data_IF_690656859894
#
_entry.id   IF_690656859894
#
_cell.length_a   1.000
_cell.length_b   1.000
_cell.length_c   1.000
_cell.angle_alpha   90.00
_cell.angle_beta   90.00
_cell.angle_gamma   90.00
#
_symmetry.space_group_name_H-M   'P 1'
#
loop_
_entity.id
_entity.type
_entity.pdbx_description
1 polymer ?
#
# COMPACT_ATOMS: atom_id res chain seq x y z
N UNK A 1 -13.00 26.77 -3.46
CA UNK A 1 -13.19 25.40 -3.91
C UNK A 1 -13.64 24.04 -3.24
N UNK A 2 -14.32 22.95 -3.88
CA UNK A 2 -14.37 21.77 -2.65
C UNK A 2 -13.54 20.53 -4.14
N UNK A 3 -12.70 20.10 -3.98
CA UNK A 3 -12.65 18.89 -4.23
C UNK A 3 -12.75 17.62 -3.40
N UNK A 4 -13.30 16.47 -4.65
CA UNK A 4 -13.43 15.22 -4.46
C UNK A 4 -12.56 14.21 -4.65
N UNK A 5 -11.24 13.88 -3.86
CA UNK A 5 -10.55 12.78 -4.34
C UNK A 5 -11.13 11.30 -3.94
N UNK A 6 -11.12 10.41 -5.29
CA UNK A 6 -11.62 9.04 -4.99
C UNK A 6 -10.68 8.14 -5.59
N UNK A 7 -9.96 7.47 -4.55
CA UNK A 7 -9.38 6.02 -4.63
C UNK A 7 -9.85 5.26 -3.45
N UNK A 8 -10.59 4.43 -3.94
CA UNK A 8 -11.25 3.13 -3.03
C UNK A 8 -10.59 2.01 -2.64
N UNK A 9 -9.48 1.41 -3.35
CA UNK A 9 -8.64 0.29 -2.66
C UNK A 9 -7.41 0.22 -3.72
N UNK A 10 -6.77 -0.46 -3.65
CA UNK A 10 -6.33 -1.32 -2.26
C UNK A 10 -5.29 -0.84 -1.63
N UNK A 11 -4.77 -0.81 -0.56
CA UNK A 11 -4.10 -0.21 0.32
C UNK A 11 -2.61 0.54 -0.23
N UNK A 12 -1.79 -0.25 -1.51
CA UNK A 12 -0.70 0.25 -1.99
C UNK A 12 -1.29 1.19 -2.98
N UNK A 13 -2.86 1.35 -3.52
CA UNK A 13 -2.47 2.23 -4.51
C UNK A 13 -2.77 3.05 -3.57
N UNK A 14 -3.37 3.30 -2.75
CA UNK A 14 -3.74 4.75 -1.66
C UNK A 14 -2.99 5.22 -1.33
N UNK A 15 -1.97 4.58 -0.80
CA UNK A 15 0.05 4.87 -0.58
C UNK A 15 0.39 5.49 -1.51
N UNK A 16 0.23 5.18 -3.00
CA UNK A 16 0.39 5.28 -4.05
C UNK A 16 -0.19 7.05 -4.50
N UNK A 17 -0.89 7.43 -4.00
CA UNK A 17 -2.21 8.70 -4.00
C UNK A 17 -1.56 9.72 -3.20
N UNK A 18 -0.78 9.32 -2.10
CA UNK A 18 -0.56 10.29 -1.24
C UNK A 18 0.15 11.69 -1.86
N UNK A 19 0.91 11.22 -2.86
CA UNK A 19 1.86 12.50 -3.44
C UNK A 19 1.07 13.13 -4.03
N UNK A 20 0.07 12.55 -4.77
CA UNK A 20 -0.88 13.68 -5.32
C UNK A 20 -1.76 14.43 -4.62
N UNK A 21 -1.96 13.96 -3.73
CA UNK A 21 -2.85 14.65 -2.50
C UNK A 21 -2.18 15.64 -1.72
N UNK A 22 -0.51 15.22 -1.44
CA UNK A 22 0.25 16.78 -0.77
C UNK A 22 0.51 17.35 -2.04
N UNK A 23 0.33 17.30 -3.37
CA UNK A 23 0.67 17.98 -4.51
C UNK A 23 -1.17 18.79 -5.15
N UNK A 24 -1.59 18.55 -4.77
CA UNK A 24 -3.20 18.98 -4.83
C UNK A 24 -3.47 19.92 -3.18
N UNK A 25 -2.69 19.89 -2.05
CA UNK A 25 -3.00 20.55 -1.04
C UNK A 25 -1.77 21.84 -1.10
N UNK A 26 -0.93 21.57 -2.10
CA UNK A 26 0.36 22.81 -2.20
C UNK A 26 -0.18 23.83 -3.17
N UNK A 27 -1.29 23.27 -4.25
CA UNK A 27 -1.65 23.86 -5.55
C UNK A 27 -3.02 24.88 -4.95
N UNK A 28 -3.59 24.19 -3.68
CA UNK A 28 -4.90 24.61 -3.70
C UNK A 28 -5.56 24.87 -2.36
N UNK A 29 -4.30 25.18 -1.32
CA UNK A 29 -4.15 25.75 0.08
C UNK A 29 -5.20 25.60 0.75
N UNK A 30 -6.68 26.79 0.86
CA UNK A 30 -7.77 27.32 1.19
C UNK A 30 -8.70 25.81 0.47
N UNK A 31 -8.20 24.77 -0.41
CA UNK A 31 -9.70 24.36 -0.56
C UNK A 31 -10.13 23.03 0.16
N UNK A 32 -11.29 22.68 0.53
CA UNK A 32 -11.90 21.35 1.34
C UNK A 32 -11.59 20.63 0.52
N UNK A 33 -11.01 19.27 1.34
CA UNK A 33 -10.49 18.18 0.19
C UNK A 33 -11.03 17.00 0.84
N UNK A 34 -11.96 16.34 0.16
CA UNK A 34 -12.99 14.97 0.43
C UNK A 34 -12.02 13.90 -0.14
N UNK A 35 -11.76 12.77 0.76
CA UNK A 35 -11.20 11.68 -0.13
C UNK A 35 -12.44 10.51 0.23
N UNK A 36 -12.80 9.66 -0.73
CA UNK A 36 -13.70 8.76 -0.78
C UNK A 36 -13.06 7.25 -0.41
N UNK A 37 -12.64 6.41 0.60
CA UNK A 37 -11.92 5.75 0.19
C UNK A 37 -12.47 3.78 1.00
N UNK A 38 -12.30 2.56 0.74
CA UNK A 38 -12.58 1.57 1.21
C UNK A 38 -12.28 1.28 2.87
N UNK A 39 -12.96 0.93 3.56
CA UNK A 39 -12.44 0.73 5.11
C UNK A 39 -11.03 0.38 5.19
N UNK A 40 -10.62 -0.63 4.57
CA UNK A 40 -9.65 -1.62 4.70
C UNK A 40 -8.37 -0.75 4.56
N UNK A 41 -8.62 0.61 3.61
CA UNK A 41 -7.26 1.63 3.69
C UNK A 41 -7.88 2.91 4.64
N UNK A 42 -8.72 2.70 5.09
CA UNK A 42 -9.25 4.45 5.85
C UNK A 42 -8.42 4.59 6.72
N UNK A 43 -7.76 4.10 7.83
CA UNK A 43 -6.48 4.07 8.47
C UNK A 43 -5.53 5.03 8.01
N UNK A 44 -5.04 4.60 6.75
CA UNK A 44 -4.06 5.17 6.66
C UNK A 44 -4.05 7.20 6.58
N UNK A 45 -5.39 7.49 6.30
CA UNK A 45 -6.00 8.81 5.21
C UNK A 45 -6.61 9.71 6.22
N UNK A 46 -6.88 8.47 8.04
CA UNK A 46 -7.96 9.10 8.89
C UNK A 46 -7.26 10.21 9.43
N UNK A 47 -7.92 11.53 9.62
CA UNK A 47 -6.77 12.88 9.79
C UNK A 47 -6.01 12.81 9.73
N UNK A 48 -5.44 12.94 7.62
CA UNK A 48 -4.55 13.11 7.61
C UNK A 48 -4.54 14.90 6.95
N UNK A 49 -3.09 15.53 7.76
CA UNK A 49 -3.32 17.07 7.44
C UNK A 49 -3.68 17.73 6.24
N UNK A 50 -3.43 16.78 4.91
CA UNK A 50 -3.76 17.17 3.74
C UNK A 50 -5.30 17.04 3.31
N UNK A 51 -6.13 16.63 4.55
CA UNK A 51 -7.90 16.09 4.43
C UNK A 51 -8.52 16.94 5.17
N UNK A 52 -9.42 17.15 4.31
CA UNK A 52 -10.24 18.06 5.60
C UNK A 52 -11.75 17.01 6.03
N UNK A 53 -11.68 16.07 4.89
CA UNK A 53 -12.84 15.12 4.98
C UNK A 53 -12.40 13.80 4.60
N UNK A 54 -12.78 12.86 5.61
CA UNK A 54 -12.73 11.19 4.75
C UNK A 54 -13.87 10.69 4.69
N UNK A 55 -14.56 10.13 3.33
CA UNK A 55 -16.08 9.38 3.25
C UNK A 55 -15.53 7.91 3.22
N UNK A 56 -15.78 6.70 4.17
CA UNK A 56 -15.85 5.69 3.75
C UNK A 56 -16.68 5.08 3.02
N UNK A 57 -16.63 4.19 2.02
CA UNK A 57 -17.53 3.44 1.63
C UNK A 57 -16.93 2.22 1.99
N UNK A 58 -18.83 1.22 2.26
CA UNK A 58 -18.88 0.62 3.00
C UNK A 58 -19.34 -1.06 1.63
N UNK A 59 -19.39 -0.37 0.36
CA UNK A 59 -19.02 -1.24 -0.51
C UNK A 59 -18.95 -2.92 -0.25
N UNK A 60 -17.98 -3.05 -0.03
CA UNK A 60 -17.12 -4.24 0.29
C UNK A 60 -18.22 -5.07 1.05
N UNK A 61 -18.56 -4.42 2.29
CA UNK A 61 -19.86 -4.90 3.53
C UNK A 61 -21.05 -5.10 2.17
N UNK A 62 -21.99 -4.16 1.95
CA UNK A 62 -22.91 -4.03 1.69
C UNK A 62 -22.85 -5.57 0.45
N UNK A 63 -21.89 -5.70 -0.10
CA UNK A 63 -22.13 -6.63 -1.17
C UNK A 63 -22.08 -8.12 -0.25
N UNK A 64 -21.82 -8.20 0.72
CA UNK A 64 -21.45 -9.08 1.31
C UNK A 64 -22.82 -9.75 2.40
N UNK A 65 -23.58 -8.37 2.53
CA UNK A 65 -24.89 -8.32 3.26
C UNK A 65 -26.07 -8.55 2.24
N UNK A 66 -26.00 -8.20 0.58
CA UNK A 66 -26.86 -8.12 -0.06
C UNK A 66 -26.96 -9.59 -0.18
N UNK A 67 -25.85 -10.75 -0.50
CA UNK A 67 -25.67 -12.01 -0.50
C UNK A 67 -26.07 -12.83 0.09
N UNK A 68 -26.54 -11.60 1.42
CA UNK A 68 -26.98 -12.42 3.04
C UNK A 68 -27.91 -12.23 3.12
N UNK A 69 -29.29 -11.41 2.16
CA UNK A 69 -30.47 -11.11 1.93
C UNK A 69 -31.13 -9.85 2.85
N UNK A 70 -30.14 -8.92 3.48
CA UNK A 70 -29.97 -7.81 4.29
C UNK A 70 -30.18 -6.59 3.41
N UNK A 71 -30.98 -6.45 2.77
CA UNK A 71 -31.32 -5.41 1.74
C UNK A 71 -31.87 -4.24 2.33
N UNK A 72 -32.63 -4.01 3.25
CA UNK A 72 -32.84 -2.94 3.96
C UNK A 72 -31.84 -2.37 4.86
N UNK A 73 -30.82 -3.28 5.33
CA UNK A 73 -29.90 -2.21 6.10
C UNK A 73 -28.27 -1.56 4.95
N UNK A 74 -28.46 -2.72 3.47
CA UNK A 74 -27.58 -2.00 2.69
C UNK A 74 -28.15 -0.95 2.19
N UNK A 75 -29.81 -0.72 1.75
CA UNK A 75 -30.39 0.89 1.68
C UNK A 75 -30.32 1.75 2.23
N UNK A 76 -30.32 1.64 3.57
CA UNK A 76 -29.85 2.42 4.91
C UNK A 76 -28.26 2.72 4.78
N UNK A 77 -27.46 2.22 4.58
CA UNK A 77 -26.21 2.97 4.97
C UNK A 77 -25.83 3.28 3.43
N UNK A 78 -26.55 2.68 2.24
CA UNK A 78 -26.18 3.23 1.18
C UNK A 78 -26.86 4.93 0.92
N UNK A 79 -27.82 5.23 1.76
CA UNK A 79 -28.74 6.46 1.49
C UNK A 79 -27.29 7.49 2.79
N UNK A 80 -26.74 6.33 3.42
CA UNK A 80 -26.56 7.52 4.48
C UNK A 80 -24.77 7.43 3.60
N UNK A 81 -24.43 6.80 2.75
CA UNK A 81 -23.09 7.43 2.55
C UNK A 81 -23.15 8.51 1.42
N UNK A 82 -24.49 8.14 0.68
CA UNK A 82 -24.98 9.61 -0.46
C UNK A 82 -25.14 10.68 0.33
N UNK A 83 -25.65 10.51 1.17
CA UNK A 83 -26.13 12.09 2.16
C UNK A 83 -24.68 12.86 2.53
N UNK A 84 -24.02 11.96 3.15
CA UNK A 84 -22.26 11.84 3.36
C UNK A 84 -21.85 12.97 2.17
N UNK A 85 -21.89 11.97 1.07
CA UNK A 85 -21.31 12.20 0.07
C UNK A 85 -21.47 13.04 -1.19
N UNK A 86 -23.05 13.89 -0.67
CA UNK A 86 -23.70 15.41 -1.02
C UNK A 86 -23.50 16.11 -0.24
N UNK A 87 -22.92 16.04 0.90
CA UNK A 87 -23.28 17.18 2.57
C UNK A 87 -22.88 18.63 2.08
N UNK A 88 -22.06 18.39 0.95
CA UNK A 88 -21.20 19.56 0.21
C UNK A 88 -21.20 19.21 -1.37
N UNK A 89 -21.21 20.77 -2.00
CA UNK A 89 -21.48 20.83 -3.30
C UNK A 89 -19.85 20.69 -3.62
N UNK A 90 -19.44 19.65 -4.69
CA UNK A 90 -17.72 20.01 -5.26
C UNK A 90 -17.76 20.35 -6.62
N UNK A 91 -16.83 21.06 -6.84
CA UNK A 91 -16.18 21.98 -7.79
C UNK A 91 -15.72 21.17 -8.87
N UNK A 92 -15.11 20.07 -8.40
CA UNK A 92 -14.10 18.96 -9.09
C UNK A 92 -13.95 17.52 -8.29
N UNK A 93 -14.18 16.95 -9.05
CA UNK A 93 -13.98 15.42 -8.78
C UNK A 93 -13.24 14.71 -9.37
N UNK A 94 -11.86 13.61 -8.77
CA UNK A 94 -10.88 13.12 -9.43
C UNK A 94 -11.04 11.63 -9.12
N UNK A 95 -10.79 11.36 -9.69
CA UNK A 95 -11.12 9.56 -10.09
C UNK A 95 -9.26 8.81 -10.64
N UNK A 96 -8.87 8.69 -9.22
CA UNK A 96 -7.11 8.03 -9.29
C UNK A 96 -7.65 6.57 -9.12
N UNK A 97 -8.89 6.36 -8.85
CA UNK A 97 -9.06 4.58 -9.12
C UNK A 97 -9.77 3.92 -11.04
N UNK A 98 -10.04 4.69 -11.90
CA UNK A 98 -10.34 4.33 -12.98
C UNK A 98 -11.07 3.17 -13.04
N UNK A 99 -12.03 2.62 -11.99
CA UNK A 99 -12.77 1.80 -12.77
C UNK A 99 -14.60 2.39 -12.39
N UNK A 100 -15.24 1.43 -13.09
CA UNK A 100 -16.89 1.85 -12.84
C UNK A 100 -17.58 1.73 -11.62
N UNK A 101 -17.04 1.06 -10.49
CA UNK A 101 -17.34 1.84 -9.19
C UNK A 101 -16.55 2.69 -8.63
N UNK A 102 -15.66 3.66 -9.25
CA UNK A 102 -15.58 4.69 -8.49
C UNK A 102 -15.73 5.53 -9.37
N UNK A 103 -16.03 5.49 -10.72
CA UNK A 103 -16.59 6.47 -11.66
C UNK A 103 -18.21 6.58 -11.34
N UNK A 104 -18.61 5.72 -10.99
CA UNK A 104 -20.36 5.73 -10.38
C UNK A 104 -20.58 6.90 -9.07
N UNK A 105 -18.91 6.82 -8.04
CA UNK A 105 -19.19 7.50 -7.01
C UNK A 105 -18.63 9.01 -7.59
N UNK A 106 -17.83 8.96 -8.41
CA UNK A 106 -17.39 10.87 -9.23
C UNK A 106 -19.02 11.52 -9.48
N UNK A 107 -19.57 10.33 -10.60
CA UNK A 107 -21.13 10.90 -11.21
C UNK A 107 -21.50 11.23 -9.72
N UNK A 108 -22.23 10.50 -8.97
CA UNK A 108 -22.70 10.83 -7.67
C UNK A 108 -22.76 11.65 -6.77
N UNK A 109 -21.72 11.97 -7.19
CA UNK A 109 -21.03 13.38 -5.91
C UNK A 109 -21.48 14.92 -6.43
N UNK A 110 -22.12 14.66 -8.11
CA UNK A 110 -22.91 15.70 -8.85
C UNK A 110 -22.26 17.07 -8.84
N UNK A 111 -20.44 16.76 -8.81
CA UNK A 111 -19.40 17.36 -9.35
C UNK A 111 -19.11 18.06 -10.53
N UNK A 112 -19.36 19.11 -11.34
CA UNK A 112 -19.68 19.84 -12.62
C UNK A 112 -18.14 19.19 -13.35
N UNK A 113 -17.22 19.17 -12.52
CA UNK A 113 -16.15 18.79 -13.66
C UNK A 113 -15.37 17.20 -13.02
N UNK A 114 -15.32 15.86 -13.35
CA UNK A 114 -15.14 15.29 -13.06
C UNK A 114 -14.39 14.45 -14.22
N UNK A 115 -12.59 14.74 -13.60
CA UNK A 115 -10.89 14.18 -14.32
C UNK A 115 -11.12 13.02 -13.70
N UNK A 116 -10.61 11.88 -15.00
CA UNK A 116 -9.84 10.55 -14.84
C UNK A 116 -8.94 10.85 -15.85
N UNK A 117 -8.76 9.22 -16.01
CA UNK A 117 -8.39 8.72 -17.37
C UNK A 117 -9.16 8.43 -18.68
N UNK A 118 -8.47 8.55 -19.94
CA UNK A 118 -8.87 8.54 -21.02
C UNK A 118 -9.39 7.04 -21.48
N UNK A 119 -8.92 5.96 -20.33
CA UNK A 119 -8.70 4.54 -20.52
C UNK A 119 -10.28 4.25 -20.44
N UNK A 120 -10.51 3.37 -20.67
CA UNK A 120 -12.07 3.17 -21.11
C UNK A 120 -12.21 1.50 -20.01
N UNK A 121 -11.35 1.16 -19.10
CA UNK A 121 -11.29 0.62 -17.97
C UNK A 121 -12.80 0.29 -17.39
N UNK A 122 -13.62 -0.96 -17.74
CA UNK A 122 -14.57 -1.03 -17.32
C UNK A 122 -15.44 0.09 -17.67
N UNK A 123 -15.78 0.18 -18.66
CA UNK A 123 -16.36 1.79 -19.27
C UNK A 123 -16.13 3.39 -18.03
N UNK A 124 -15.04 2.90 -17.33
CA UNK A 124 -15.06 4.32 -16.58
C UNK A 124 -15.24 5.72 -17.28
N UNK A 125 -14.31 5.66 -18.42
CA UNK A 125 -14.24 7.05 -18.96
C UNK A 125 -15.62 7.75 -19.66
N UNK A 126 -16.38 7.08 -19.54
CA UNK A 126 -17.85 7.33 -19.87
C UNK A 126 -18.39 8.31 -18.86
N UNK A 127 -17.91 8.47 -17.60
CA UNK A 127 -18.59 8.62 -16.64
C UNK A 127 -17.55 10.39 -16.19
N UNK A 128 -16.48 10.46 -17.16
CA UNK A 128 -15.46 11.97 -16.82
C UNK A 128 -16.04 12.62 -17.75
N UNK A 129 -15.68 13.88 -17.84
CA UNK A 129 -16.08 14.75 -18.67
C UNK A 129 -14.42 15.79 -19.33
N UNK A 130 -13.63 15.74 -18.15
CA UNK A 130 -12.27 15.59 -17.95
C UNK A 130 -10.87 14.84 -18.08
N UNK A 131 -10.44 14.69 -18.83
CA UNK A 131 -9.46 13.33 -19.12
C UNK A 131 -7.69 13.67 -19.31
N UNK A 132 -7.64 13.24 -18.61
CA UNK A 132 -5.83 12.49 -18.96
C UNK A 132 -5.47 11.55 -19.57
N UNK A 133 -4.27 11.13 -20.22
CA UNK A 133 -3.61 9.82 -21.04
C UNK A 133 -3.22 9.14 -19.54
N UNK A 134 -3.23 7.86 -19.70
CA UNK A 134 -2.81 6.85 -19.25
C UNK A 134 -1.68 6.14 -19.25
N UNK A 135 -0.88 6.54 -19.21
CA UNK A 135 0.83 6.01 -19.92
C UNK A 135 0.96 4.47 -18.81
N UNK A 136 0.28 3.59 -19.13
CA UNK A 136 0.66 2.25 -18.09
C UNK A 136 2.38 2.03 -17.83
N UNK A 137 3.04 2.20 -18.76
CA UNK A 137 4.24 1.98 -19.07
C UNK A 137 5.67 2.17 -17.79
N UNK A 138 4.70 3.28 -17.07
CA UNK A 138 5.18 4.39 -15.94
C UNK A 138 4.75 4.16 -14.65
N UNK A 139 5.88 4.49 -13.41
CA UNK A 139 4.98 3.99 -12.20
C UNK A 139 3.95 4.47 -11.83
N UNK A 140 2.88 3.60 -10.57
CA UNK A 140 1.55 4.34 -10.61
C UNK A 140 1.66 5.59 -9.89
N UNK A 141 2.76 5.76 -8.59
CA UNK A 141 3.17 7.14 -7.99
C UNK A 141 2.97 8.31 -9.17
N UNK A 142 4.53 8.05 -10.23
CA UNK A 142 4.26 9.34 -11.41
C UNK A 142 2.81 9.36 -11.83
N UNK A 143 2.39 8.03 -12.40
CA UNK A 143 0.58 8.20 -12.89
C UNK A 143 -0.34 9.01 -12.71
N UNK A 144 -0.31 8.53 -11.12
CA UNK A 144 -1.16 9.59 -10.19
C UNK A 144 -0.70 11.07 -10.15
N UNK A 145 0.28 11.45 -10.24
CA UNK A 145 0.84 13.19 -10.03
C UNK A 145 0.54 13.45 -11.37
N UNK A 146 0.37 12.98 -12.65
CA UNK A 146 -0.69 13.73 -13.71
C UNK A 146 -1.36 14.28 -13.61
N UNK A 147 -2.27 13.75 -12.61
CA UNK A 147 -3.39 14.43 -11.86
C UNK A 147 -3.49 16.34 -11.87
N UNK A 148 -2.79 16.32 -10.71
CA UNK A 148 -2.47 17.22 -10.16
C UNK A 148 -1.45 18.36 -10.99
N UNK A 149 -0.56 17.81 -11.64
CA UNK A 149 -0.19 18.43 -12.96
C UNK A 149 -0.57 19.06 -13.37
N UNK A 150 -1.81 18.62 -14.15
CA UNK A 150 -2.98 18.61 -15.12
C UNK A 150 -3.33 20.11 -14.81
N UNK A 151 -3.71 19.87 -13.04
CA UNK A 151 -4.68 21.37 -12.27
C UNK A 151 -3.51 22.60 -12.06
N UNK A 152 -1.94 22.52 -12.47
CA UNK A 152 -1.21 23.03 -12.46
C UNK A 152 0.00 22.97 -11.38
N UNK A 153 -0.13 22.00 -10.66
CA UNK A 153 0.37 21.80 -9.64
C UNK A 153 1.94 21.10 -10.29
N UNK A 154 3.20 21.76 -9.80
CA UNK A 154 4.21 21.12 -9.77
C UNK A 154 5.08 20.51 -9.23
N UNK A 155 4.78 19.33 -8.55
CA UNK A 155 5.42 18.86 -7.42
C UNK A 155 7.58 18.40 -7.89
N UNK A 156 8.11 18.71 -7.12
CA UNK A 156 9.30 18.64 -7.70
C UNK A 156 9.92 17.25 -7.05
N UNK A 157 9.42 16.50 -6.57
CA UNK A 157 9.76 15.44 -5.71
C UNK A 157 8.00 14.28 -5.28
N UNK A 158 8.03 13.20 -4.83
CA UNK A 158 6.28 12.65 -4.59
C UNK A 158 7.01 12.70 -2.63
N UNK A 159 5.85 12.95 -2.46
CA UNK A 159 6.21 12.94 -1.20
C UNK A 159 5.02 12.34 -0.20
N UNK A 160 5.44 11.18 0.60
CA UNK A 160 4.78 10.46 1.30
C UNK A 160 3.91 10.74 2.55
N UNK A 161 3.02 11.87 3.27
CA UNK A 161 2.81 12.51 4.01
C UNK A 161 2.01 11.67 4.77
N UNK A 162 2.65 10.72 5.43
CA UNK A 162 2.38 9.77 6.89
C UNK A 162 2.24 10.51 8.38
N UNK A 163 1.41 11.07 8.63
CA UNK A 163 1.26 11.31 10.35
C UNK A 163 0.98 10.33 10.95
N UNK A 164 2.08 9.96 12.10
CA UNK A 164 1.78 9.12 13.20
C UNK A 164 1.48 9.75 14.48
N UNK A 165 0.40 9.26 14.84
CA UNK A 165 -0.07 10.11 16.23
C UNK A 165 0.75 9.74 17.69
N UNK A 166 1.31 10.68 18.45
CA UNK A 166 1.36 9.80 19.85
C UNK A 166 1.40 8.88 20.33
N UNK A 167 0.12 8.13 20.22
CA UNK A 167 -0.92 7.12 20.44
C UNK A 167 0.14 6.00 20.09
N UNK A 168 -0.19 5.89 18.29
CA UNK A 168 0.69 5.26 17.88
C UNK A 168 2.27 5.00 18.08
N UNK A 169 2.88 6.44 18.27
CA UNK A 169 4.43 6.29 18.42
C UNK A 169 4.46 5.31 19.80
N UNK A 170 3.60 5.59 21.29
CA UNK A 170 3.35 4.48 22.47
C UNK A 170 3.34 3.52 21.90
N UNK A 171 2.54 3.03 21.10
CA UNK A 171 2.22 1.46 21.72
C UNK A 171 3.55 1.06 20.44
N UNK A 172 4.15 1.92 19.08
CA UNK A 172 5.24 0.59 19.17
C UNK A 172 6.25 0.68 20.27
N UNK A 173 6.86 2.04 20.95
CA UNK A 173 7.76 1.73 21.37
C UNK A 173 7.39 0.46 22.99
N UNK A 174 5.96 0.53 23.35
CA UNK A 174 5.37 -0.50 23.65
C UNK A 174 5.76 -2.15 23.06
N UNK A 175 5.88 -1.99 21.92
CA UNK A 175 6.24 -3.02 21.54
C UNK A 175 7.69 -3.63 21.66
N UNK A 176 8.37 -2.62 21.05
CA UNK A 176 9.93 -2.77 21.30
C UNK A 176 10.52 -2.84 22.64
N UNK A 177 10.03 -2.41 23.39
CA UNK A 177 10.18 -2.74 25.03
C UNK A 177 9.80 -4.10 25.45
N UNK A 178 8.45 -4.49 25.14
CA UNK A 178 8.21 -5.62 25.26
C UNK A 178 8.72 -7.26 24.78
N UNK A 179 9.22 -6.99 23.33
CA UNK A 179 10.19 -7.80 22.40
C UNK A 179 11.66 -7.64 22.63
N UNK A 180 12.20 -6.57 23.31
CA UNK A 180 13.75 -6.54 22.97
C UNK A 180 14.23 -5.86 22.12
N UNK A 181 13.56 -5.27 21.26
CA UNK A 181 13.76 -4.85 19.78
C UNK A 181 14.84 -3.58 19.85
N UNK A 182 15.53 -3.52 20.83
CA UNK A 182 15.99 -2.31 21.09
C UNK A 182 15.59 -0.89 20.27
N UNK A 183 16.11 -0.13 19.75
CA UNK A 183 15.78 1.00 18.87
C UNK A 183 15.48 0.61 17.50
N UNK A 184 16.02 -0.64 17.07
CA UNK A 184 14.86 -0.94 15.83
C UNK A 184 16.39 -0.94 14.80
N UNK A 185 17.78 -0.05 14.77
CA UNK A 185 18.19 -0.05 13.80
C UNK A 185 18.74 -1.42 13.26
N UNK A 186 18.82 -2.29 14.02
CA UNK A 186 19.01 -4.03 13.37
C UNK A 186 18.04 -4.42 13.08
N UNK A 187 16.66 -3.94 12.95
CA UNK A 187 15.46 -4.56 13.42
C UNK A 187 15.21 -5.48 11.67
N UNK A 188 14.93 -6.53 11.29
CA UNK A 188 14.59 -6.94 10.33
C UNK A 188 13.10 -7.23 10.17
N UNK A 189 12.33 -6.59 9.60
CA UNK A 189 10.64 -7.12 9.25
C UNK A 189 10.81 -8.06 8.28
N UNK A 190 9.66 -8.64 8.20
CA UNK A 190 9.49 -9.19 7.10
C UNK A 190 8.03 -10.20 7.01
N UNK A 191 6.98 -9.91 5.58
CA UNK A 191 5.66 -9.34 5.62
C UNK A 191 5.26 -10.73 4.47
N UNK A 192 4.63 -11.85 4.88
CA UNK A 192 4.71 -12.64 3.98
C UNK A 192 3.61 -12.75 3.48
N UNK A 193 2.13 -11.77 3.32
CA UNK A 193 1.29 -11.79 3.40
C UNK A 193 0.84 -10.97 1.88
N UNK A 194 0.26 -11.96 0.84
CA UNK A 194 -0.56 -11.22 -0.08
C UNK A 194 -1.89 -11.12 -1.00
N UNK A 195 -2.45 -10.67 -1.38
CA UNK A 195 -4.17 -10.97 -1.68
C UNK A 195 -4.06 -12.22 -2.96
N UNK A 196 -2.88 -12.40 -3.50
CA UNK A 196 -3.05 -13.16 -4.47
C UNK A 196 -1.82 -14.15 -4.32
N UNK A 197 -2.71 -15.25 -4.11
CA UNK A 197 -1.78 -16.89 -4.10
C UNK A 197 -0.71 -16.64 -4.87
N UNK A 198 -1.01 -16.65 -6.28
CA UNK A 198 0.08 -16.22 -6.90
C UNK A 198 1.63 -15.15 -6.83
N UNK A 199 1.21 -14.51 -5.58
CA UNK A 199 2.33 -13.38 -5.08
C UNK A 199 2.94 -14.26 -3.58
N UNK A 200 2.16 -15.29 -3.55
CA UNK A 200 2.74 -15.54 -2.01
C UNK A 200 4.19 -16.57 -2.47
N UNK A 201 4.94 -16.53 -1.55
CA UNK A 201 6.31 -17.13 -1.55
C UNK A 201 6.58 -18.39 -0.36
N UNK A 202 7.29 -19.11 -0.96
CA UNK A 202 7.17 -20.80 0.22
C UNK A 202 7.36 -20.46 1.32
N UNK A 203 6.58 -20.60 2.40
CA UNK A 203 6.61 -20.67 4.16
C UNK A 203 7.92 -21.28 4.45
N UNK A 204 8.35 -22.30 4.40
CA UNK A 204 9.42 -22.96 4.62
C UNK A 204 10.68 -21.80 3.97
N UNK A 205 10.97 -21.67 2.80
CA UNK A 205 11.89 -20.60 2.61
C UNK A 205 11.74 -19.11 3.17
N UNK A 206 10.75 -18.81 3.90
CA UNK A 206 10.75 -17.63 4.49
C UNK A 206 11.22 -18.04 6.07
N UNK A 207 10.92 -19.05 6.88
CA UNK A 207 11.63 -19.75 7.87
C UNK A 207 13.33 -19.58 7.38
N UNK A 208 13.34 -20.76 6.46
CA UNK A 208 15.15 -20.54 6.37
C UNK A 208 15.73 -19.44 5.89
N UNK A 209 15.21 -18.14 5.56
CA UNK A 209 15.59 -17.01 5.39
C UNK A 209 15.40 -16.55 6.72
N UNK A 210 14.82 -16.61 7.25
CA UNK A 210 14.85 -15.43 9.12
C UNK A 210 15.98 -16.23 9.56
N UNK A 211 15.80 -18.10 9.57
CA UNK A 211 16.86 -18.50 10.70
C UNK A 211 18.69 -17.90 10.06
N UNK A 212 18.55 -17.74 8.67
CA UNK A 212 20.10 -17.10 8.33
C UNK A 212 20.03 -15.79 8.89
N UNK A 213 19.07 -14.83 8.87
CA UNK A 213 19.47 -13.99 9.04
C UNK A 213 19.52 -13.49 10.68
N UNK A 214 18.81 -14.35 11.40
CA UNK A 214 18.96 -14.68 12.91
C UNK A 214 20.15 -14.71 12.86
N UNK A 215 20.57 -16.26 12.40
CA UNK A 215 22.18 -16.82 13.10
C UNK A 215 23.35 -16.95 12.41
N UNK A 216 23.37 -16.00 11.04
CA UNK A 216 24.35 -15.74 10.40
C UNK A 216 24.60 -14.09 10.97
N UNK A 217 23.21 -13.18 10.45
CA UNK A 217 23.97 -11.84 10.80
C UNK A 217 23.44 -11.37 11.60
N UNK A 218 22.84 -12.27 12.87
CA UNK A 218 22.38 -11.43 14.40
C UNK A 218 21.76 -10.34 14.37
N UNK A 219 20.59 -10.54 13.59
CA UNK A 219 20.08 -9.32 13.19
C UNK A 219 18.35 -10.04 13.59
N UNK A 220 17.48 -9.02 14.81
CA UNK A 220 16.24 -9.97 15.31
C UNK A 220 15.23 -9.46 14.24
N UNK A 221 14.66 -10.78 14.18
CA UNK A 221 14.00 -11.18 12.86
C UNK A 221 12.14 -10.86 14.01
N UNK A 222 11.42 -9.69 12.97
CA UNK A 222 10.02 -9.71 13.17
C UNK A 222 8.82 -10.12 11.99
N UNK A 223 8.08 -11.15 12.30
CA UNK A 223 6.93 -11.30 11.34
C UNK A 223 5.43 -10.28 11.16
N UNK A 224 4.99 -9.73 10.05
CA UNK A 224 4.37 -8.78 10.37
C UNK A 224 3.09 -8.75 9.35
N UNK A 225 1.90 -9.10 9.65
CA UNK A 225 0.73 -9.44 8.97
C UNK A 225 -1.15 -8.66 9.69
N UNK A 226 -1.79 -9.01 8.85
CA UNK A 226 -3.31 -8.59 9.59
C UNK A 226 -3.44 -10.22 10.52
N UNK A 227 -2.44 -10.81 10.30
CA UNK A 227 -3.50 -12.34 11.25
C UNK A 227 -2.15 -13.24 11.45
N UNK A 228 -2.24 -13.46 12.60
CA UNK A 228 -0.92 -14.18 13.10
C UNK A 228 -0.81 -15.98 12.82
N UNK A 229 -1.99 -16.06 12.14
CA UNK A 229 -2.15 -17.24 12.09
C UNK A 229 -1.10 -18.06 10.97
N UNK A 230 -0.81 -17.40 9.83
CA UNK A 230 -0.02 -17.72 8.89
C UNK A 230 1.02 -17.95 9.17
N UNK A 231 1.97 -16.65 10.35
CA UNK A 231 2.92 -16.34 10.78
C UNK A 231 3.29 -17.26 11.80
N UNK A 232 2.51 -18.37 12.57
CA UNK A 232 2.62 -19.66 13.22
C UNK A 232 3.16 -20.40 12.93
N UNK A 233 2.84 -20.60 11.36
CA UNK A 233 2.82 -22.19 10.81
C UNK A 233 4.49 -21.75 10.49
N UNK A 234 4.90 -20.51 9.94
CA UNK A 234 6.35 -20.14 9.42
C UNK A 234 7.16 -20.32 11.04
N UNK A 235 6.85 -19.61 12.09
CA UNK A 235 7.67 -19.92 13.17
C UNK A 235 7.86 -21.13 13.53
N UNK A 236 6.40 -21.93 13.62
CA UNK A 236 6.66 -23.71 14.17
C UNK A 236 7.93 -24.38 13.04
N UNK A 237 8.10 -24.00 11.83
CA UNK A 237 9.47 -24.84 11.06
C UNK A 237 10.83 -23.71 11.23
N UNK A 238 10.74 -22.92 11.92
CA UNK A 238 12.45 -22.25 12.53
C UNK A 238 13.18 -22.96 12.92
N UNK A 239 14.38 -22.87 13.18
CA UNK A 239 15.36 -23.00 14.22
C UNK A 239 15.27 -22.18 15.06
N UNK A 240 15.64 -20.97 14.89
CA UNK A 240 15.83 -19.92 15.59
C UNK A 240 14.42 -19.11 15.96
N UNK A 241 14.50 -18.32 16.84
CA UNK A 241 12.78 -17.40 17.81
C UNK A 241 12.99 -16.29 16.76
N UNK A 242 11.89 -15.70 16.39
CA UNK A 242 11.63 -14.73 16.13
C UNK A 242 10.62 -14.25 16.48
N UNK A 243 10.03 -12.97 15.94
CA UNK A 243 8.69 -12.59 16.63
C UNK A 243 7.28 -12.50 15.89
N UNK A 244 6.41 -12.65 16.09
CA UNK A 244 4.96 -12.54 15.53
C UNK A 244 4.47 -11.34 16.30
N UNK A 245 4.19 -10.12 15.42
CA UNK A 245 3.50 -9.44 15.49
C UNK A 245 2.27 -9.45 14.44
N UNK A 246 1.80 -10.24 13.89
CA UNK A 246 0.87 -10.51 12.98
C UNK A 246 -0.74 -9.72 13.79
N UNK A 247 -1.63 -9.09 13.60
CA UNK A 247 -2.38 -8.38 13.78
C UNK A 247 -2.13 -7.67 15.08
N UNK A 248 -1.19 -7.50 15.13
CA UNK A 248 -0.70 -6.11 16.52
C UNK A 248 -0.66 -4.82 15.81
N UNK A 249 -0.75 -4.47 15.21
CA UNK A 249 -0.59 -3.33 14.52
C UNK A 249 -1.60 -3.08 13.61
N UNK A 250 -1.98 -1.50 13.33
CA UNK A 250 -2.69 -0.75 12.46
C UNK A 250 -1.91 -0.77 11.20
N UNK A 251 -2.48 -0.11 10.19
CA UNK A 251 -1.43 0.34 9.14
C UNK A 251 -0.44 1.47 9.25
N UNK A 252 -0.85 2.28 10.09
CA UNK A 252 0.48 3.56 10.27
C UNK A 252 0.98 3.04 11.58
N UNK A 253 0.92 2.09 12.44
CA UNK A 253 1.60 1.53 13.18
C UNK A 253 2.21 0.98 12.74
N UNK A 254 2.31 0.13 11.96
CA UNK A 254 3.11 -0.38 10.56
C UNK A 254 4.25 0.13 10.04
N UNK A 255 3.69 1.29 9.14
CA UNK A 255 4.97 2.34 8.77
C UNK A 255 5.87 2.87 9.99
N UNK A 256 5.08 2.76 11.33
CA UNK A 256 6.09 3.46 12.44
C UNK A 256 7.00 2.47 12.40
N UNK A 257 6.94 1.12 12.72
CA UNK A 257 7.59 -0.08 12.96
C UNK A 257 8.06 -0.25 11.76
N UNK A 258 7.85 0.01 10.41
CA UNK A 258 9.12 0.05 9.46
C UNK A 258 9.76 0.78 9.23
N UNK A 259 9.59 2.06 9.19
CA UNK A 259 10.23 3.31 9.54
C UNK A 259 11.59 3.41 10.44
N UNK A 260 11.34 2.26 11.49
CA UNK A 260 12.56 2.19 12.45
C UNK A 260 12.97 0.72 12.70
N UNK A 261 12.58 0.15 11.65
CA UNK A 261 13.21 -1.29 10.95
C UNK A 261 13.91 -1.16 10.02
N UNK A 262 15.31 -1.98 10.20
CA UNK A 262 16.78 -1.40 9.07
C UNK A 262 16.28 -1.87 7.45
N UNK A 263 15.69 -2.79 7.14
CA UNK A 263 14.66 -3.16 6.07
C UNK A 263 13.39 -3.65 5.66
N UNK A 264 12.67 -4.09 5.42
CA UNK A 264 11.66 -4.61 5.23
C UNK A 264 11.72 -5.63 3.84
N UNK A 265 11.55 -7.55 4.49
CA UNK A 265 11.41 -8.75 3.24
C UNK A 265 10.13 -8.42 2.82
N UNK A 266 9.66 -8.71 1.85
CA UNK A 266 8.41 -8.35 1.99
C UNK A 266 7.90 -9.61 0.06
N UNK A 267 6.73 -10.01 -0.37
CA UNK A 267 6.32 -9.56 -1.36
C UNK A 267 5.52 -9.06 -2.37
N UNK A 268 5.15 -8.78 -3.57
CA UNK A 268 4.34 -7.66 -3.96
C UNK A 268 3.28 -7.56 -2.93
N UNK A 269 2.92 -6.67 -2.10
CA UNK A 269 1.79 -6.39 -1.05
C UNK A 269 1.85 -4.88 -0.74
N UNK A 270 0.30 -4.64 0.04
CA UNK A 270 0.49 -3.56 0.23
C UNK A 270 1.52 -2.69 1.54
N UNK A 271 2.08 -3.79 2.18
CA UNK A 271 3.19 -3.67 3.39
C UNK A 271 4.63 -3.10 2.22
N UNK A 272 4.94 -3.32 1.22
CA UNK A 272 5.48 -3.17 0.55
C UNK A 272 6.21 -1.19 0.25
N UNK A 273 4.95 -0.71 -0.36
CA UNK A 273 4.94 0.39 -0.33
C UNK A 273 4.73 0.93 0.87
N UNK A 274 4.53 0.73 1.99
CA UNK A 274 4.35 1.25 2.82
C UNK A 274 5.72 1.40 3.52
N UNK A 275 6.39 0.40 3.29
CA UNK A 275 7.75 0.30 3.88
C UNK A 275 8.64 1.65 2.61
N UNK A 276 8.33 1.76 1.67
CA UNK A 276 9.04 2.82 0.52
C UNK A 276 9.11 4.06 1.14
N UNK A 277 6.92 4.70 1.15
CA UNK A 277 6.63 5.38 1.53
C UNK A 277 7.58 6.21 2.40
N UNK A 278 7.77 5.47 3.15
CA UNK A 278 8.24 5.90 5.34
C UNK A 278 10.02 6.00 5.11
N UNK A 279 10.42 5.75 3.83
CA UNK A 279 11.97 5.36 3.34
C UNK A 279 12.73 4.11 4.28
N UNK A 280 12.30 3.46 4.10
CA UNK A 280 12.46 1.48 4.74
C UNK A 280 13.13 0.86 3.43
N UNK A 281 14.58 0.87 3.23
CA UNK A 281 14.88 -0.43 2.18
C UNK A 281 13.82 -1.39 2.46
N UNK A 282 13.68 -2.22 0.74
CA UNK A 282 12.74 -2.97 0.49
C UNK A 282 13.62 -4.13 -0.11
N UNK A 283 13.67 -5.60 0.22
CA UNK A 283 14.14 -6.20 -0.65
C UNK A 283 12.39 -7.10 -1.11
N UNK A 284 11.56 -6.63 -2.67
CA UNK A 284 11.13 -6.81 -2.78
C UNK A 284 10.72 -8.31 -3.50
N UNK A 285 10.16 -9.65 -3.27
CA UNK A 285 9.79 -10.75 -4.26
C UNK A 285 8.58 -10.60 -5.08
N UNK A 286 9.18 -10.36 -5.94
CA UNK A 286 8.15 -10.57 -7.46
C UNK A 286 7.67 -11.53 -8.41
N UNK A 287 6.58 -11.88 -8.79
CA UNK A 287 6.27 -13.02 -9.14
C UNK A 287 5.36 -12.44 -10.51
N UNK A 288 4.08 -12.47 -10.88
CA UNK A 288 3.14 -12.26 -11.46
C UNK A 288 2.93 -10.52 -12.30
N UNK A 289 3.43 -9.93 -11.28
CA UNK A 289 3.37 -8.57 -11.98
C UNK A 289 4.88 -7.84 -12.09
N UNK A 290 4.50 -6.58 -12.70
CA UNK A 290 5.83 -5.92 -13.27
C UNK A 290 6.06 -4.95 -12.31
N UNK A 291 6.98 -4.81 -11.60
CA UNK A 291 7.61 -3.88 -10.98
C UNK A 291 7.54 -2.73 -11.26
N UNK A 292 7.88 -2.62 -12.57
CA UNK A 292 8.37 -0.61 -13.53
C UNK A 292 6.68 -0.16 -13.04
N UNK A 293 5.93 -1.10 -13.08
CA UNK A 293 4.61 -0.51 -12.59
C UNK A 293 4.08 -0.03 -11.02
N UNK A 294 4.33 -1.07 -10.29
CA UNK A 294 3.75 -0.81 -8.79
C UNK A 294 5.47 -1.53 -7.77
N UNK A 295 6.17 -1.84 -8.37
CA UNK A 295 7.13 -1.92 -6.79
C UNK A 295 7.55 -1.00 -6.30
N UNK A 296 8.64 -1.03 -5.24
CA UNK A 296 9.04 -0.11 -4.17
C UNK A 296 9.47 1.22 -4.82
N UNK A 297 8.52 2.27 -4.47
CA UNK A 297 8.63 3.74 -5.19
C UNK A 297 9.99 4.39 -4.52
N UNK A 298 10.97 5.15 -4.97
CA UNK A 298 12.22 5.63 -4.76
C UNK A 298 13.11 4.53 -5.22
N UNK A 299 14.41 5.41 -4.76
CA UNK A 299 16.01 4.22 -4.45
C UNK A 299 16.37 3.53 -3.58
N UNK A 300 17.05 2.36 -3.27
CA UNK A 300 17.57 2.10 -2.13
C UNK A 300 17.30 0.66 -1.71
N UNK A 301 16.06 0.22 -2.89
CA UNK A 301 15.59 -0.82 -2.64
C UNK A 301 15.87 -2.17 -3.81
N UNK A 302 15.60 -3.61 -2.87
CA UNK A 302 16.07 -4.43 -4.24
C UNK A 302 15.06 -5.02 -4.73
N UNK A 303 14.63 -5.67 -6.12
CA UNK A 303 13.48 -6.27 -6.40
C UNK A 303 14.02 -7.71 -7.19
N UNK A 304 13.41 -8.57 -6.88
CA UNK A 304 14.05 -9.96 -6.99
C UNK A 304 13.06 -10.80 -8.10
N UNK A 305 13.34 -10.89 -8.93
CA UNK A 305 12.10 -11.39 -10.10
C UNK A 305 12.76 -12.25 -11.20
N UNK A 306 11.97 -13.21 -11.40
CA UNK A 306 12.57 -14.42 -12.48
C UNK A 306 12.19 -13.65 -13.66
N UNK A 307 13.15 -13.63 -14.51
CA UNK A 307 13.17 -13.26 -15.80
C UNK A 307 12.44 -14.56 -16.69
N UNK A 308 11.20 -14.99 -16.45
CA UNK A 308 10.34 -15.86 -17.35
C UNK A 308 9.31 -15.11 -18.37
N UNK A 309 9.01 -16.14 -20.07
CA UNK A 309 8.78 -15.29 -20.42
C UNK A 309 6.55 -14.95 -20.41
N UNK A 310 6.65 -15.81 -19.31
CA UNK A 310 5.16 -16.34 -18.42
C UNK A 310 5.23 -14.70 -17.92
N UNK A 311 6.09 -14.05 -17.32
CA UNK A 311 5.97 -13.17 -16.63
C UNK A 311 6.47 -12.05 -17.57
N UNK A 312 5.39 -10.73 -16.83
CA UNK A 312 4.30 -10.26 -16.12
C UNK A 312 2.97 -10.96 -16.79
N UNK A 313 2.59 -11.90 -15.95
CA UNK A 313 1.37 -11.82 -16.34
C UNK A 313 -0.12 -11.67 -15.84
N UNK A 314 -0.08 -10.98 -14.62
CA UNK A 314 -1.16 -10.18 -13.75
C UNK A 314 -2.39 -11.44 -13.63
N UNK A 315 -2.02 -12.68 -13.51
CA UNK A 315 -2.78 -13.93 -13.37
C UNK A 315 -2.79 -14.05 -11.46
N UNK A 316 -4.27 -13.70 -11.14
CA UNK A 316 -4.46 -14.05 -9.62
C UNK A 316 -4.10 -15.69 -9.58
N UNK A 317 -4.42 -16.48 -10.48
CA UNK A 317 -4.53 -17.97 -10.33
C UNK A 317 -3.54 -18.77 -11.21
N UNK A 318 -3.08 -19.50 -10.83
CA UNK A 318 -1.90 -20.12 -11.56
C UNK A 318 -1.31 -21.91 -11.04
N UNK A 319 -1.82 -22.57 -11.54
CA UNK A 319 -1.19 -24.13 -11.33
C UNK A 319 0.54 -24.05 -10.50
N UNK A 320 1.23 -23.83 -11.14
CA UNK A 320 2.76 -24.14 -11.41
C UNK A 320 3.34 -23.01 -10.59
N UNK A 321 2.95 -21.70 -10.67
CA UNK A 321 3.31 -19.97 -9.71
C UNK A 321 4.71 -20.57 -9.72
N UNK A 322 5.73 -20.77 -11.05
CA UNK A 322 7.20 -21.28 -11.00
C UNK A 322 7.97 -20.26 -10.76
N UNK A 323 7.68 -18.96 -11.14
CA UNK A 323 8.06 -17.23 -10.74
C UNK A 323 8.24 -17.27 -9.72
N UNK A 324 7.53 -17.64 -8.52
CA UNK A 324 7.71 -17.29 -7.13
C UNK A 324 8.59 -18.63 -6.65
N UNK A 325 8.40 -19.77 -7.20
CA UNK A 325 9.12 -20.41 -6.60
C UNK A 325 10.56 -21.07 -7.23
N UNK A 326 10.79 -20.51 -8.41
CA UNK A 326 12.62 -20.75 -8.72
C UNK A 326 13.01 -19.09 -7.83
N UNK A 327 12.69 -18.43 -7.45
CA UNK A 327 12.84 -17.43 -6.49
C UNK A 327 14.30 -18.05 -5.18
N UNK A 328 15.57 -18.14 -4.91
CA UNK A 328 16.17 -19.19 -3.47
C UNK A 328 15.89 -18.89 -2.66
N UNK A 329 16.38 -19.16 -1.49
CA UNK A 329 16.83 -18.22 -0.84
C UNK A 329 17.79 -17.76 0.00
N UNK A 330 19.30 -18.48 -1.07
CA UNK A 330 20.31 -17.44 -1.49
C UNK A 330 20.60 -16.53 -2.27
N UNK A 331 19.37 -16.14 -3.13
CA UNK A 331 19.25 -14.91 -3.71
C UNK A 331 18.52 -13.60 -3.09
N UNK A 332 17.99 -13.98 -2.40
CA UNK A 332 16.75 -13.10 -0.86
C UNK A 332 17.63 -12.83 -0.15
N UNK A 333 18.68 -13.71 0.52
CA UNK A 333 19.65 -13.29 1.89
C UNK A 333 20.75 -12.69 0.83
N UNK A 334 21.23 -12.48 0.12
CA UNK A 334 22.63 -12.28 -0.49
C UNK A 334 21.69 -10.39 -0.90
N UNK A 335 20.53 -10.82 -1.65
CA UNK A 335 20.49 -9.02 -1.39
C UNK A 335 20.13 -8.64 -0.14
N UNK A 336 20.17 -9.11 0.92
CA UNK A 336 19.68 -8.19 2.37
C UNK A 336 21.00 -8.11 2.87
N UNK A 337 22.16 -8.96 2.68
CA UNK A 337 23.68 -8.57 3.12
C UNK A 337 23.91 -7.41 2.09
N UNK A 338 23.68 -6.98 0.88
CA UNK A 338 23.69 -5.65 -0.11
C UNK A 338 23.40 -4.64 0.91
N UNK A 339 21.88 -4.75 0.99
CA UNK A 339 21.11 -3.59 1.44
C UNK A 339 21.85 -3.14 2.71
N UNK A 340 22.02 -3.98 3.48
CA UNK A 340 22.98 -3.99 4.89
C UNK A 340 24.25 -3.05 4.80
N UNK A 341 24.93 -3.10 3.50
CA UNK A 341 26.41 -3.18 3.33
C UNK A 341 26.91 -1.81 2.97
N UNK A 342 25.42 -1.60 1.96
CA UNK A 342 25.23 -0.31 1.33
C UNK A 342 25.23 0.98 2.00
N UNK A 343 24.55 0.47 3.27
CA UNK A 343 23.85 1.41 4.35
C UNK A 343 25.05 2.05 5.31
N UNK A 344 25.93 0.97 5.17
CA UNK A 344 27.02 1.84 6.23
C UNK A 344 28.73 2.23 5.72
N UNK A 345 28.55 2.37 3.91
CA UNK A 345 29.22 3.03 3.29
C UNK A 345 28.71 4.95 3.04
N UNK A 346 27.21 4.73 3.49
CA UNK A 346 27.18 6.31 3.43
C UNK A 346 27.34 7.26 4.38
N UNK A 347 27.79 6.78 5.65
CA UNK A 347 27.65 7.90 6.97
C UNK A 347 29.42 8.43 7.36
N UNK A 348 30.21 8.30 6.14
CA UNK A 348 31.69 8.83 6.04
C UNK A 348 31.64 9.93 5.28
N UNK A 349 30.71 11.06 4.92
CA UNK A 349 31.07 11.74 4.07
C UNK A 349 30.45 13.29 4.59
#
# INVERSE_FOLDING_TARGET
MNILVIKLSAVGDVIHTLPSLAALRQRFPKAHISWVVEEAASDLIRNHPCLDQVIISGRKRWLKDLRRGKFSEVLKEARLFLSVLRSRPYDLAIDFHGLFKSAIVALLSGAPRRLGYDSMQELSGLFYNEKIPEDLTRHAVDRYLDFPRHLGANPKQAEFPLEISESQHRKIDGLFQEYQLGDGKNLIAINTVALWETKLWDDEKFARLADRIILELKAPVVFTGSDPSPIELILGRMAAKAINLGGKTSLRELAHLYQRSRLLITTDSGPMHLAAAVGTPVVALFGPTDPLRTGPYGSGHRVIRKGLDCSPCFRKHCKSVICMKNITVDEVFDSVKDLLDSSCSGNDE
#
